data_IF_449961966958
#
_entry.id   IF_449961966958
#
_cell.length_a   1.000
_cell.length_b   1.000
_cell.length_c   1.000
_cell.angle_alpha   90.00
_cell.angle_beta   90.00
_cell.angle_gamma   90.00
#
_symmetry.space_group_name_H-M   'P 1'
#
loop_
_entity.id
_entity.type
_entity.pdbx_description
1 polymer ?
#
# COMPACT_ATOMS: atom_id res chain seq x y z
N UNK A 1 -52.43 -41.74 6.81
CA UNK A 1 -51.37 -42.78 5.92
C UNK A 1 -50.46 -42.00 5.50
N UNK A 2 -49.17 -42.04 6.27
CA UNK A 2 -47.89 -42.62 5.84
C UNK A 2 -47.16 -42.17 5.30
N UNK A 3 -45.83 -41.53 5.46
CA UNK A 3 -44.10 -41.86 4.80
C UNK A 3 -44.09 -41.10 3.82
N UNK A 4 -43.13 -40.35 4.05
CA UNK A 4 -41.98 -41.19 4.25
C UNK A 4 -40.68 -39.41 4.53
N UNK A 5 -39.91 -39.45 5.29
CA UNK A 5 -38.46 -39.21 5.47
C UNK A 5 -37.55 -39.07 4.16
N UNK A 6 -37.11 -38.65 3.51
CA UNK A 6 -35.43 -38.46 2.92
C UNK A 6 -35.14 -37.38 3.50
N UNK A 7 -33.65 -37.62 3.71
CA UNK A 7 -32.93 -36.67 4.03
C UNK A 7 -31.99 -36.39 2.81
N UNK A 8 -32.02 -35.40 2.34
CA UNK A 8 -30.63 -34.86 1.31
C UNK A 8 -29.98 -33.48 1.58
N UNK A 9 -28.44 -34.59 2.51
CA UNK A 9 -27.51 -33.41 2.72
C UNK A 9 -27.15 -32.37 1.71
N UNK A 10 -26.53 -31.34 2.10
CA UNK A 10 -24.99 -30.90 1.61
C UNK A 10 -25.51 -29.73 -0.04
N UNK A 11 -25.23 -28.94 0.25
CA UNK A 11 -24.79 -28.01 -0.92
C UNK A 11 -25.69 -26.66 -0.98
N UNK A 12 -25.54 -25.81 -0.24
CA UNK A 12 -26.23 -24.70 -0.58
C UNK A 12 -25.42 -23.08 0.82
N UNK A 13 -24.67 -23.55 1.20
CA UNK A 13 -23.65 -22.39 2.40
C UNK A 13 -22.59 -21.34 1.59
N UNK A 14 -22.39 -21.50 0.44
CA UNK A 14 -21.15 -20.98 0.02
C UNK A 14 -21.54 -19.52 -0.99
N UNK A 15 -23.01 -19.39 -1.59
CA UNK A 15 -23.07 -17.79 -2.14
C UNK A 15 -23.41 -17.47 -1.71
N UNK A 16 -23.70 -16.88 0.23
CA UNK A 16 -23.88 -15.71 0.81
C UNK A 16 -23.05 -14.69 1.53
N UNK A 17 -21.78 -15.40 1.76
CA UNK A 17 -20.74 -14.91 2.60
C UNK A 17 -20.13 -13.90 1.60
N UNK A 18 -19.90 -14.14 0.23
CA UNK A 18 -19.30 -12.98 -0.61
C UNK A 18 -19.94 -11.67 -0.46
N UNK A 19 -21.26 -11.55 -0.61
CA UNK A 19 -21.56 -10.17 -1.02
C UNK A 19 -22.27 -9.52 0.54
N UNK A 20 -21.86 -9.58 1.87
CA UNK A 20 -21.64 -9.12 2.75
C UNK A 20 -20.26 -8.49 3.13
N UNK A 21 -19.23 -9.30 2.47
CA UNK A 21 -17.77 -8.55 2.44
C UNK A 21 -17.79 -7.36 1.36
N UNK A 22 -19.21 -7.48 0.60
CA UNK A 22 -18.07 -5.95 -0.56
C UNK A 22 -18.66 -4.89 0.34
N UNK A 23 -19.10 -4.74 1.67
CA UNK A 23 -19.97 -3.35 2.26
C UNK A 23 -18.80 -2.92 3.15
N UNK A 24 -18.02 -3.45 3.47
CA UNK A 24 -17.14 -2.70 4.73
C UNK A 24 -15.49 -3.01 4.38
N UNK A 25 -15.50 -2.96 3.11
CA UNK A 25 -14.04 -2.85 2.70
C UNK A 25 -13.45 -0.92 3.15
N UNK A 26 -13.15 -1.63 4.57
CA UNK A 26 -11.71 -0.38 4.96
C UNK A 26 -11.03 -0.81 3.82
N UNK A 27 -9.50 0.50 4.35
CA UNK A 27 -8.90 0.19 3.78
C UNK A 27 -7.66 -0.87 4.78
N UNK A 28 -8.15 -2.02 4.68
CA UNK A 28 -7.70 -3.60 4.71
C UNK A 28 -7.45 -4.34 4.00
N UNK A 29 -6.34 -4.58 3.30
CA UNK A 29 -5.87 -5.63 2.53
C UNK A 29 -5.47 -6.80 3.70
N UNK A 30 -6.17 -7.59 3.86
CA UNK A 30 -5.71 -8.65 5.21
C UNK A 30 -4.98 -7.97 6.57
N UNK A 31 -5.58 -6.89 6.84
CA UNK A 31 -5.29 -6.26 8.23
C UNK A 31 -4.22 -5.32 8.42
N UNK A 32 -3.38 -4.76 7.49
CA UNK A 32 -2.42 -3.96 7.21
C UNK A 32 -2.31 -2.59 7.18
N UNK A 33 -2.14 -1.49 8.21
CA UNK A 33 -2.39 -0.07 7.69
C UNK A 33 -1.11 0.22 6.73
N UNK A 34 -1.35 1.01 5.79
CA UNK A 34 -0.76 1.50 5.03
C UNK A 34 -0.25 2.95 5.21
N UNK A 35 0.75 3.27 5.80
CA UNK A 35 1.29 4.39 6.14
C UNK A 35 1.58 5.16 5.00
N UNK A 36 0.62 5.74 3.76
CA UNK A 36 0.63 6.69 2.82
C UNK A 36 1.47 7.84 3.29
N UNK A 37 2.00 8.66 2.02
CA UNK A 37 2.54 9.64 2.33
C UNK A 37 1.74 9.84 0.98
N UNK A 38 0.93 11.24 1.23
CA UNK A 38 -0.51 12.13 0.33
C UNK A 38 0.10 13.58 -0.07
N UNK A 39 0.28 14.12 -1.14
CA UNK A 39 0.71 15.11 -1.27
C UNK A 39 -0.13 15.75 -1.47
N UNK A 40 -0.87 17.01 -1.06
CA UNK A 40 -1.77 17.96 -1.93
C UNK A 40 -0.72 18.87 -2.49
N UNK A 41 -0.94 19.25 -3.68
CA UNK A 41 -0.28 20.07 -5.10
C UNK A 41 -0.85 21.15 -5.41
N UNK A 42 -1.51 22.37 -4.49
CA UNK A 42 -2.18 23.32 -4.61
C UNK A 42 -1.79 24.89 -4.50
N UNK A 43 -1.48 25.93 -5.33
CA UNK A 43 -1.33 27.15 -5.36
C UNK A 43 -2.16 28.00 -4.64
N UNK A 44 -3.74 27.49 -4.44
CA UNK A 44 -4.28 28.21 -3.38
C UNK A 44 -4.71 27.30 -2.00
N UNK A 45 -3.88 27.93 -0.83
CA UNK A 45 -3.79 27.60 0.52
C UNK A 45 -5.46 26.64 0.83
N UNK A 46 -6.49 27.76 0.27
CA UNK A 46 -7.86 27.33 0.81
C UNK A 46 -8.62 25.90 0.10
N UNK A 47 -7.80 26.14 -1.06
CA UNK A 47 -8.56 24.71 -1.49
C UNK A 47 -7.59 23.63 -0.99
N UNK A 48 -6.19 24.06 -0.90
CA UNK A 48 -5.54 22.75 -0.32
C UNK A 48 -6.40 22.09 1.17
N UNK A 49 -6.45 23.08 2.03
CA UNK A 49 -6.80 22.99 3.16
C UNK A 49 -8.35 22.41 2.78
N UNK A 50 -9.20 22.51 2.39
CA UNK A 50 -10.73 21.95 1.91
C UNK A 50 -9.90 20.88 1.50
N UNK A 51 -9.48 20.14 0.42
CA UNK A 51 -9.25 18.64 0.23
C UNK A 51 -8.42 17.99 1.42
N UNK A 52 -7.88 18.81 2.11
CA UNK A 52 -7.03 17.96 3.30
C UNK A 52 -7.96 17.83 4.49
N UNK A 53 -9.13 18.86 4.65
CA UNK A 53 -10.40 18.42 5.61
C UNK A 53 -10.77 17.10 4.83
N UNK A 54 -11.42 17.28 3.67
CA UNK A 54 -12.43 15.61 2.84
C UNK A 54 -10.96 15.00 3.19
N UNK A 55 -10.03 14.77 2.85
CA UNK A 55 -9.24 13.18 2.96
C UNK A 55 -9.51 12.81 4.64
N UNK A 56 -9.20 13.94 5.55
CA UNK A 56 -9.41 13.34 6.89
C UNK A 56 -10.70 12.55 7.12
N UNK A 57 -11.76 12.61 6.32
CA UNK A 57 -12.52 12.20 6.41
C UNK A 57 -13.06 10.56 6.12
N UNK A 58 -12.08 10.14 5.27
CA UNK A 58 -11.66 9.24 4.77
C UNK A 58 -10.88 8.09 5.33
N UNK A 59 -11.45 6.99 5.78
CA UNK A 59 -10.70 6.24 6.52
C UNK A 59 -9.42 5.50 6.61
N UNK A 60 -8.69 5.66 7.40
CA UNK A 60 -7.44 5.17 7.36
C UNK A 60 -6.35 6.68 6.78
N UNK A 61 -7.12 7.29 6.71
CA UNK A 61 -5.98 8.56 6.11
C UNK A 61 -5.90 9.45 7.63
N UNK A 62 -4.61 10.05 7.83
CA UNK A 62 -4.29 10.31 9.33
C UNK A 62 -3.35 11.67 8.92
N UNK A 63 -3.56 13.38 9.74
CA UNK A 63 -3.10 14.02 9.45
C UNK A 63 -1.83 13.99 8.91
N UNK A 64 -1.13 13.56 9.91
CA UNK A 64 1.01 13.01 9.73
C UNK A 64 1.16 12.35 8.08
N UNK A 65 0.20 11.54 7.42
CA UNK A 65 0.10 11.16 5.91
C UNK A 65 0.42 12.58 5.01
N UNK A 66 -0.63 13.47 5.35
CA UNK A 66 -0.83 14.29 4.31
C UNK A 66 0.48 15.51 4.39
N UNK A 67 0.92 15.81 3.15
CA UNK A 67 1.69 16.81 3.17
C UNK A 67 1.04 18.23 2.53
N UNK A 68 0.85 19.41 2.15
CA UNK A 68 0.87 20.26 1.30
C UNK A 68 2.05 21.00 0.78
N UNK A 69 2.04 20.90 -0.20
CA UNK A 69 3.10 21.40 -1.40
C UNK A 69 2.56 22.75 -2.24
N UNK A 70 3.05 23.62 -2.53
CA UNK A 70 3.26 24.43 -3.90
C UNK A 70 3.68 23.91 -5.00
N UNK A 71 3.50 24.14 -6.19
CA UNK A 71 3.95 23.73 -7.53
C UNK A 71 5.53 24.04 -7.60
N UNK A 72 5.62 24.66 -6.95
CA UNK A 72 7.20 25.11 -6.72
C UNK A 72 8.11 23.88 -5.89
N UNK A 73 7.76 23.62 -4.89
CA UNK A 73 7.75 23.05 -3.90
C UNK A 73 8.06 21.15 -4.25
N UNK A 74 6.87 21.07 -4.39
CA UNK A 74 6.48 19.86 -5.64
C UNK A 74 7.74 19.51 -6.76
N UNK A 75 7.84 20.88 -7.45
CA UNK A 75 8.67 20.30 -8.53
C UNK A 75 10.58 20.42 -7.89
N UNK A 76 10.92 21.10 -7.12
CA UNK A 76 12.09 20.79 -6.69
C UNK A 76 12.19 19.95 -5.64
N UNK A 77 11.23 19.30 -5.03
CA UNK A 77 11.38 18.10 -4.45
C UNK A 77 11.12 16.87 -5.37
N UNK A 78 10.66 16.64 -6.40
CA UNK A 78 10.83 16.08 -7.82
C UNK A 78 12.13 15.97 -8.23
N UNK A 79 12.51 17.10 -8.34
CA UNK A 79 14.06 17.29 -9.17
C UNK A 79 15.22 16.67 -8.17
N UNK A 80 15.60 17.06 -7.35
CA UNK A 80 16.07 17.00 -6.19
C UNK A 80 16.05 15.06 -5.78
N UNK A 81 15.01 14.64 -6.00
CA UNK A 81 14.35 12.82 -5.88
C UNK A 81 14.42 12.92 -4.36
N UNK A 82 13.99 13.87 -3.33
CA UNK A 82 14.00 13.48 -2.36
C UNK A 82 12.39 13.76 -1.64
N UNK A 83 11.21 13.55 -2.49
CA UNK A 83 10.22 13.84 -2.57
C UNK A 83 9.36 12.09 -2.46
N UNK A 84 8.63 11.99 -1.39
CA UNK A 84 8.02 10.59 -0.99
C UNK A 84 6.50 10.79 -1.46
N UNK A 85 6.20 10.20 -2.05
CA UNK A 85 4.29 10.49 -2.53
C UNK A 85 4.22 9.01 -2.86
N UNK A 86 2.91 8.49 -2.37
CA UNK A 86 2.55 7.53 -2.89
C UNK A 86 0.73 8.18 -3.47
N UNK A 87 0.26 9.12 -3.07
CA UNK A 87 -1.06 9.29 -3.54
C UNK A 87 -0.85 11.25 -3.95
N UNK A 88 -0.34 11.73 -5.17
CA UNK A 88 -0.82 13.04 -5.40
C UNK A 88 -1.85 13.64 -5.70
N UNK A 89 -2.69 14.54 -4.65
CA UNK A 89 -3.60 15.56 -5.24
C UNK A 89 -2.84 16.64 -6.30
N UNK A 90 -3.47 16.42 -6.98
CA UNK A 90 -2.65 17.45 -7.87
C UNK A 90 -4.09 18.63 -8.76
N UNK A 91 -3.65 19.76 -7.92
CA UNK A 91 -4.18 21.07 -9.14
C UNK A 91 -4.06 21.32 -10.07
N UNK A 92 -4.49 22.00 -11.15
CA UNK A 92 -4.59 21.77 -12.57
C UNK A 92 -4.43 23.56 -13.18
N UNK A 93 -4.95 23.90 -12.68
CA UNK A 93 -5.54 25.35 -12.46
C UNK A 93 -4.35 26.44 -12.86
N UNK A 94 -4.47 27.25 -13.94
CA UNK A 94 -3.23 28.25 -14.25
C UNK A 94 -3.76 29.49 -14.12
N UNK A 95 -2.96 29.94 -12.86
CA UNK A 95 -2.49 31.45 -12.81
C UNK A 95 -1.33 31.87 -13.53
N UNK A 96 -0.47 30.76 -13.00
CA UNK A 96 0.81 30.96 -13.61
C UNK A 96 1.39 30.44 -14.75
N UNK A 97 1.66 31.05 -15.78
CA UNK A 97 2.34 30.15 -17.04
C UNK A 97 3.93 29.88 -16.58
N UNK A 98 4.19 29.68 -15.76
CA UNK A 98 5.52 29.41 -15.16
C UNK A 98 5.90 27.92 -14.90
N UNK A 99 5.32 26.96 -14.66
CA UNK A 99 4.57 25.46 -14.21
C UNK A 99 3.40 24.88 -15.53
N UNK A 100 4.34 23.86 -16.10
CA UNK A 100 2.99 22.91 -16.80
C UNK A 100 2.60 21.50 -16.08
N UNK A 101 1.96 22.20 -15.34
CA UNK A 101 1.25 20.47 -14.53
C UNK A 101 1.23 19.30 -15.69
N UNK A 102 1.18 19.03 -16.52
CA UNK A 102 1.31 17.67 -17.15
C UNK A 102 2.76 17.06 -17.39
N UNK A 103 4.05 18.34 -17.57
CA UNK A 103 5.09 18.17 -17.42
C UNK A 103 5.75 17.66 -16.12
N UNK A 104 4.82 18.16 -15.26
CA UNK A 104 5.45 17.88 -13.82
C UNK A 104 4.78 16.42 -12.99
N UNK A 105 3.81 15.99 -13.60
CA UNK A 105 3.02 14.82 -13.47
C UNK A 105 3.52 13.93 -14.41
N UNK A 106 4.09 14.37 -15.53
CA UNK A 106 5.13 12.91 -16.24
C UNK A 106 6.23 12.55 -15.61
N UNK A 107 6.92 14.07 -14.96
CA UNK A 107 8.46 13.18 -14.45
C UNK A 107 7.99 12.93 -12.77
N UNK A 108 6.84 13.38 -12.31
CA UNK A 108 5.94 12.13 -11.20
C UNK A 108 6.08 10.75 -11.45
N UNK A 109 5.65 10.42 -12.82
CA UNK A 109 5.12 9.32 -13.00
C UNK A 109 6.58 8.53 -13.59
N UNK A 110 7.56 9.41 -13.94
CA UNK A 110 8.88 8.45 -14.25
C UNK A 110 10.07 8.38 -13.14
N UNK A 111 9.65 9.02 -11.80
CA UNK A 111 10.29 9.03 -10.88
C UNK A 111 9.96 8.49 -9.98
N UNK A 112 8.66 8.00 -9.70
CA UNK A 112 7.49 7.62 -8.37
C UNK A 112 6.56 6.81 -9.19
N UNK A 113 7.07 5.56 -10.22
CA UNK A 113 5.94 5.15 -11.13
C UNK A 113 4.83 4.23 -10.37
N UNK A 114 5.19 3.89 -8.94
CA UNK A 114 4.05 3.92 -8.07
C UNK A 114 2.66 4.82 -7.31
N UNK A 115 3.15 6.06 -7.56
CA UNK A 115 2.31 7.23 -7.41
C UNK A 115 1.56 7.34 -8.14
N UNK A 116 0.03 7.26 -7.64
CA UNK A 116 -1.16 7.56 -8.05
C UNK A 116 -1.48 9.00 -7.60
N UNK A 117 -1.65 9.34 -9.13
CA UNK A 117 -1.94 10.99 -9.43
C UNK A 117 -3.77 11.22 -8.89
N UNK A 118 -4.11 11.93 -8.49
CA UNK A 118 -5.59 12.36 -8.69
C UNK A 118 -5.62 13.89 -9.18
N UNK A 119 -6.44 14.47 -9.74
CA UNK A 119 -6.29 15.52 -10.40
C UNK A 119 -7.74 16.39 -10.00
N UNK A 120 -7.52 17.28 -9.04
CA UNK A 120 -8.67 17.93 -8.61
C UNK A 120 -8.47 19.43 -8.95
N UNK A 121 -9.58 20.41 -10.06
CA UNK A 121 -9.31 21.18 -10.55
C UNK A 121 -10.91 21.53 -10.96
N UNK A 122 -11.01 23.40 -10.73
CA UNK A 122 -12.44 24.07 -11.17
C UNK A 122 -12.64 23.51 -13.07
N UNK A 123 -11.47 23.51 -13.56
CA UNK A 123 -11.76 23.60 -14.72
C UNK A 123 -11.73 22.20 -15.42
N UNK A 124 -12.93 21.83 -16.70
CA UNK A 124 -13.14 20.70 -16.80
C UNK A 124 -12.16 20.61 -18.54
N UNK A 125 -12.23 21.64 -18.82
CA UNK A 125 -11.26 21.70 -20.11
C UNK A 125 -10.20 21.11 -20.35
N UNK A 126 -9.50 20.86 -19.40
CA UNK A 126 -8.04 20.61 -19.05
C UNK A 126 -8.30 18.94 -18.86
N UNK A 127 -9.55 18.20 -19.16
CA UNK A 127 -9.63 16.81 -18.95
C UNK A 127 -9.31 15.71 -20.49
N UNK A 128 -8.56 16.27 -21.26
CA UNK A 128 -8.37 15.53 -22.20
C UNK A 128 -7.06 16.05 -22.00
N UNK A 129 -6.08 16.94 -21.93
CA UNK A 129 -4.50 16.92 -21.74
C UNK A 129 -4.35 15.78 -20.19
N UNK A 130 -4.84 16.03 -19.61
CA UNK A 130 -4.19 14.51 -18.30
C UNK A 130 -4.36 13.34 -18.71
N UNK A 131 -4.86 13.35 -19.58
CA UNK A 131 -5.12 11.64 -20.64
C UNK A 131 -3.17 11.45 -21.23
N UNK A 132 -2.55 12.25 -21.24
CA UNK A 132 -1.36 12.09 -21.63
C UNK A 132 -0.44 11.84 -19.89
N UNK A 133 -0.69 11.54 -18.92
CA UNK A 133 -0.18 11.38 -17.95
C UNK A 133 -0.89 9.85 -17.06
N UNK A 134 0.04 8.82 -16.36
CA UNK A 134 -0.43 7.68 -15.69
C UNK A 134 -1.12 8.55 -14.56
N UNK A 135 -2.38 8.41 -14.45
CA UNK A 135 -3.48 8.98 -13.72
C UNK A 135 -4.60 8.23 -13.28
N UNK A 136 -5.19 8.21 -12.10
CA UNK A 136 -5.78 7.35 -11.65
C UNK A 136 -7.52 7.94 -11.30
N UNK A 137 -7.77 8.98 -11.54
CA UNK A 137 -8.76 10.01 -11.45
C UNK A 137 -8.48 11.38 -11.73
N UNK A 138 -9.71 11.96 -12.04
CA UNK A 138 -9.93 13.30 -12.25
C UNK A 138 -11.36 13.90 -11.54
N UNK A 139 -11.26 14.83 -10.62
CA UNK A 139 -12.25 15.04 -9.79
C UNK A 139 -12.52 16.76 -10.26
N UNK A 140 -13.31 17.07 -10.65
CA UNK A 140 -14.23 18.45 -10.32
C UNK A 140 -14.29 19.07 -9.23
N UNK A 141 -13.67 20.48 -8.35
CA UNK A 141 -13.42 20.98 -6.87
C UNK A 141 -15.11 21.14 -6.82
N UNK A 142 -15.67 21.42 -7.90
CA UNK A 142 -17.16 21.59 -7.70
C UNK A 142 -18.09 20.38 -7.03
N UNK A 143 -17.37 19.51 -7.18
CA UNK A 143 -18.12 18.15 -6.80
C UNK A 143 -16.53 17.32 -5.61
N UNK A 144 -16.03 18.07 -5.08
CA UNK A 144 -14.71 17.16 -4.47
C UNK A 144 -15.26 16.24 -2.98
N UNK A 145 -16.24 17.16 -2.55
CA UNK A 145 -17.20 16.17 -1.39
C UNK A 145 -17.58 15.38 -1.36
N UNK A 146 -18.19 14.86 -2.43
CA UNK A 146 -18.02 13.80 -2.82
C UNK A 146 -17.29 12.86 -4.07
N UNK A 147 -16.65 13.36 -4.68
CA UNK A 147 -15.85 12.52 -5.58
C UNK A 147 -14.21 12.23 -5.12
N UNK A 148 -14.23 13.21 -4.02
CA UNK A 148 -12.26 12.94 -4.10
C UNK A 148 -12.14 12.03 -3.10
N UNK A 149 -13.38 11.63 -1.42
CA UNK A 149 -13.42 9.87 -1.31
C UNK A 149 -13.30 8.81 -2.11
N UNK A 150 -13.56 8.92 -3.29
CA UNK A 150 -14.33 7.78 -4.10
C UNK A 150 -12.61 8.05 -5.09
N UNK A 151 -11.98 8.86 -5.24
CA UNK A 151 -11.15 8.92 -5.58
C UNK A 151 -10.28 8.41 -5.08
N UNK A 152 -10.32 8.95 -3.68
CA UNK A 152 -8.85 8.04 -2.67
C UNK A 152 -9.29 6.55 -2.62
N UNK A 153 -10.45 5.91 -2.10
CA UNK A 153 -10.68 5.00 -2.43
C UNK A 153 -9.85 3.78 -3.58
N UNK A 154 -10.42 4.37 -4.82
CA UNK A 154 -9.48 3.95 -6.29
C UNK A 154 -8.07 4.12 -6.09
N UNK A 155 -7.36 4.92 -5.78
CA UNK A 155 -5.93 5.23 -5.75
C UNK A 155 -5.52 4.63 -4.36
N UNK A 156 -5.74 4.53 -3.49
CA UNK A 156 -5.68 3.48 -2.27
C UNK A 156 -5.47 1.89 -3.19
N UNK A 157 -7.11 1.41 -3.94
CA UNK A 157 -6.55 0.35 -4.26
C UNK A 157 -5.82 -0.18 -4.98
N UNK A 158 -5.42 0.77 -5.91
CA UNK A 158 -4.26 0.80 -7.61
C UNK A 158 -3.06 0.38 -6.68
N UNK A 159 -2.83 0.86 -5.60
CA UNK A 159 -1.67 1.36 -4.68
C UNK A 159 -1.42 0.39 -4.49
N UNK A 160 -2.25 -0.08 -3.63
CA UNK A 160 -2.33 -1.50 -2.71
C UNK A 160 -1.91 -2.95 -3.44
N UNK A 161 -2.62 -2.49 -4.64
CA UNK A 161 -2.22 -3.50 -6.16
C UNK A 161 -1.16 -3.90 -6.17
N UNK A 162 -0.53 -2.37 -6.56
CA UNK A 162 0.85 -2.89 -7.31
C UNK A 162 1.73 -2.82 -6.49
N UNK A 163 1.73 -2.54 -5.24
CA UNK A 163 2.57 -2.81 -3.82
C UNK A 163 2.54 -4.33 -3.72
N UNK A 164 1.60 -5.00 -3.70
CA UNK A 164 1.35 -6.67 -3.78
C UNK A 164 2.02 -7.73 -5.12
N UNK A 165 2.03 -6.71 -5.90
CA UNK A 165 3.04 -6.99 -7.61
C UNK A 165 4.29 -6.59 -7.18
N UNK A 166 5.25 -5.99 -6.49
CA UNK A 166 6.23 -5.81 -6.38
C UNK A 166 6.97 -7.41 -6.16
N UNK A 167 8.10 -7.35 -7.84
CA UNK A 167 9.06 -8.76 -7.84
C UNK A 167 10.30 -7.93 -7.40
N UNK A 168 10.55 -9.03 -6.08
CA UNK A 168 12.11 -8.31 -5.76
C UNK A 168 13.25 -9.75 -6.33
N UNK A 169 13.83 -8.91 -6.96
CA UNK A 169 15.55 -9.94 -7.68
C UNK A 169 16.46 -9.88 -6.88
N UNK A 170 16.40 -11.00 -6.93
CA UNK A 170 17.85 -12.00 -6.23
C UNK A 170 18.46 -13.11 -6.97
N UNK A 171 19.57 -12.37 -6.63
CA UNK A 171 20.88 -13.37 -7.10
C UNK A 171 21.51 -14.51 -6.66
N UNK A 172 21.64 -15.74 -7.26
CA UNK A 172 21.89 -16.97 -6.41
C UNK A 172 22.84 -17.72 -7.49
N UNK A 173 24.39 -17.81 -7.25
CA UNK A 173 25.42 -18.77 -7.99
C UNK A 173 25.18 -17.87 -9.70
N UNK A 174 24.70 -16.99 -9.75
CA UNK A 174 24.96 -16.33 -11.37
C UNK A 174 23.56 -16.89 -11.90
N UNK A 175 22.45 -17.12 -10.95
CA UNK A 175 21.07 -17.09 -11.65
C UNK A 175 20.36 -16.01 -11.05
N UNK A 176 19.33 -15.23 -11.49
CA UNK A 176 18.40 -14.18 -11.20
C UNK A 176 17.33 -15.02 -11.15
N UNK A 177 16.49 -14.55 -9.89
CA UNK A 177 15.38 -14.96 -9.16
C UNK A 177 14.39 -14.36 -9.55
N UNK A 178 13.09 -13.76 -9.05
CA UNK A 178 12.24 -13.08 -9.29
C UNK A 178 11.38 -13.56 -8.99
N UNK A 179 10.88 -12.99 -7.52
CA UNK A 179 9.64 -13.45 -6.80
C UNK A 179 8.81 -12.61 -6.26
N UNK A 180 7.47 -12.76 -6.41
CA UNK A 180 6.37 -11.79 -5.61
C UNK A 180 6.62 -11.64 -4.23
N UNK A 181 6.84 -10.43 -4.02
CA UNK A 181 6.45 -9.73 -2.27
C UNK A 181 5.50 -10.68 -1.85
N UNK A 182 4.33 -10.72 -2.40
CA UNK A 182 2.73 -10.92 -1.79
C UNK A 182 2.81 -12.75 -1.85
N UNK A 183 3.71 -13.62 -2.46
CA UNK A 183 3.71 -14.74 -2.60
C UNK A 183 4.76 -15.20 -0.87
N UNK A 184 6.17 -13.95 -0.43
CA UNK A 184 6.56 -14.65 0.47
C UNK A 184 6.09 -14.53 1.69
N UNK A 185 6.42 -15.36 2.63
CA UNK A 185 5.63 -16.24 3.87
C UNK A 185 6.41 -15.56 4.84
N UNK A 186 7.55 -15.88 5.23
CA UNK A 186 8.31 -15.42 5.70
C UNK A 186 10.52 -15.52 4.87
N UNK A 187 11.40 -15.02 5.62
CA UNK A 187 12.64 -15.14 5.20
C UNK A 187 13.85 -15.70 6.76
N UNK A 188 14.08 -16.47 6.34
CA UNK A 188 15.22 -17.09 7.55
C UNK A 188 16.65 -17.21 7.40
N UNK A 189 17.51 -16.86 8.17
CA UNK A 189 19.38 -16.30 7.87
C UNK A 189 19.39 -18.45 8.71
N UNK A 190 19.73 -18.76 7.78
CA UNK A 190 20.84 -20.09 8.05
C UNK A 190 22.01 -19.96 7.60
N UNK A 191 22.69 -19.98 8.65
CA UNK A 191 24.06 -19.84 8.57
C UNK A 191 24.23 -17.92 7.83
N UNK A 192 25.46 -18.63 5.92
CA UNK A 192 25.66 -17.33 5.42
C UNK A 192 24.40 -17.35 4.23
N UNK A 193 23.59 -18.10 4.52
CA UNK A 193 22.55 -18.32 3.44
C UNK A 193 20.94 -17.51 4.06
N UNK A 194 20.30 -16.67 3.31
CA UNK A 194 19.13 -16.71 3.20
C UNK A 194 18.11 -17.44 2.50
N UNK A 195 17.16 -18.22 3.54
CA UNK A 195 15.87 -18.83 2.62
C UNK A 195 15.07 -17.91 2.72
N UNK A 196 14.03 -17.87 1.57
CA UNK A 196 12.90 -17.29 1.67
C UNK A 196 11.91 -18.40 1.64
N UNK A 197 10.72 -18.35 1.96
CA UNK A 197 9.56 -19.48 2.03
C UNK A 197 8.64 -18.62 1.39
N UNK A 198 7.97 -19.31 0.45
CA UNK A 198 6.69 -19.12 0.04
C UNK A 198 5.75 -20.23 -0.69
N UNK A 199 4.97 -19.54 -0.90
CA UNK A 199 3.75 -20.69 -0.87
C UNK A 199 3.88 -21.71 -1.61
N UNK A 200 4.88 -21.51 -3.00
CA UNK A 200 5.46 -22.30 -4.13
C UNK A 200 6.92 -23.11 -3.57
N UNK A 201 7.31 -22.89 -2.74
CA UNK A 201 9.01 -23.44 -2.12
C UNK A 201 9.45 -22.16 -1.75
N UNK A 202 10.88 -22.80 -1.74
CA UNK A 202 11.69 -22.21 -0.96
C UNK A 202 12.95 -21.36 -1.70
N UNK A 203 13.16 -20.46 -1.97
CA UNK A 203 14.09 -19.85 -2.43
C UNK A 203 15.36 -19.50 -1.51
N UNK A 204 16.92 -19.82 -2.26
CA UNK A 204 18.04 -19.12 -1.26
C UNK A 204 18.88 -18.22 -1.88
N UNK A 205 19.75 -17.41 -1.22
CA UNK A 205 20.16 -16.55 -1.80
C UNK A 205 21.38 -16.18 -0.85
N UNK A 206 22.88 -15.67 -1.20
CA UNK A 206 23.64 -15.01 -0.08
C UNK A 206 23.57 -13.68 -0.32
N UNK A 207 22.73 -12.87 0.52
CA UNK A 207 22.66 -11.68 0.65
C UNK A 207 22.22 -11.85 2.25
N UNK A 208 22.65 -11.21 2.76
CA UNK A 208 22.33 -10.71 3.98
C UNK A 208 20.74 -10.18 4.35
N UNK A 209 20.01 -10.62 5.36
CA UNK A 209 18.54 -10.61 5.89
C UNK A 209 18.84 -8.94 5.66
N UNK A 210 19.42 -8.44 6.37
CA UNK A 210 19.20 -6.63 6.04
C UNK A 210 19.41 -5.71 4.96
N UNK A 211 19.92 -6.66 3.75
CA UNK A 211 19.62 -6.55 2.56
C UNK A 211 18.79 -6.75 1.98
N UNK A 212 18.24 -7.66 2.32
CA UNK A 212 16.69 -8.06 1.92
C UNK A 212 15.22 -8.03 2.43
N UNK A 213 15.96 -7.22 3.68
CA UNK A 213 14.60 -6.19 4.51
C UNK A 213 14.28 -4.77 3.65
N UNK A 214 16.08 -4.01 3.04
CA UNK A 214 15.89 -2.99 2.11
C UNK A 214 14.83 -3.02 0.62
N UNK A 215 14.83 -4.08 0.25
CA UNK A 215 14.16 -4.95 -0.77
C UNK A 215 12.73 -5.22 -0.35
N UNK A 216 12.59 -5.58 0.36
CA UNK A 216 11.01 -6.10 0.46
C UNK A 216 9.40 -5.10 1.38
N UNK A 217 8.86 -4.71 0.72
CA UNK A 217 7.77 -3.81 1.20
C UNK A 217 7.45 -3.56 3.01
N UNK A 218 6.79 -2.85 3.21
CA UNK A 218 5.82 -2.67 4.38
C UNK A 218 5.57 -3.38 5.22
N UNK A 219 4.86 -4.37 3.99
CA UNK A 219 4.39 -5.63 5.04
C UNK A 219 4.75 -6.71 5.88
N UNK A 220 6.37 -6.26 5.82
CA UNK A 220 7.48 -7.48 6.30
C UNK A 220 8.54 -6.65 7.49
N UNK A 221 7.67 -7.43 8.66
CA UNK A 221 8.69 -7.09 10.27
C UNK A 221 9.24 -7.87 10.55
N UNK A 222 10.66 -7.33 10.72
CA UNK A 222 11.72 -8.03 11.52
C UNK A 222 11.24 -8.18 13.59
N UNK A 223 11.46 -9.82 13.49
CA UNK A 223 11.16 -10.10 14.66
C UNK A 223 12.08 -10.91 14.89
N UNK A 224 13.60 -11.08 14.49
CA UNK A 224 14.32 -11.66 14.97
C UNK A 224 15.93 -11.14 14.21
N UNK A 225 16.85 -11.42 14.98
CA UNK A 225 17.91 -11.53 14.10
C UNK A 225 18.37 -12.17 12.71
N UNK A 226 17.88 -13.28 12.70
CA UNK A 226 17.65 -14.31 11.77
C UNK A 226 16.63 -14.62 11.08
N UNK A 227 15.22 -13.75 11.30
CA UNK A 227 14.08 -14.33 10.73
C UNK A 227 13.36 -12.63 10.66
N UNK A 228 12.90 -12.73 9.25
CA UNK A 228 11.93 -11.35 8.54
C UNK A 228 10.09 -11.96 8.47
N UNK A 229 9.43 -11.74 8.57
CA UNK A 229 8.11 -12.40 8.42
C UNK A 229 7.10 -11.10 7.63
N UNK A 230 6.20 -12.20 7.16
CA UNK A 230 5.13 -11.12 6.42
C UNK A 230 4.00 -11.08 7.15
N UNK A 231 3.66 -9.96 7.73
CA UNK A 231 2.40 -9.67 8.04
C UNK A 231 0.86 -10.17 8.11
N UNK A 232 0.97 -10.23 6.31
CA UNK A 232 -0.26 -10.82 5.83
C UNK A 232 -0.18 -12.42 6.22
N UNK A 233 0.94 -13.07 6.62
CA UNK A 233 1.01 -14.41 6.84
C UNK A 233 1.18 -14.28 8.59
N UNK A 234 0.88 -13.65 9.21
CA UNK A 234 0.57 -13.60 10.65
C UNK A 234 -0.49 -14.31 10.69
N UNK A 235 -1.09 -15.63 11.49
CA UNK A 235 -1.93 -16.01 12.19
C UNK A 235 -2.42 -15.70 14.23
N UNK A 236 -1.13 -15.77 14.93
CA UNK A 236 -1.37 -15.26 16.06
C UNK A 236 0.12 -15.12 16.50
N UNK A 237 0.31 -13.41 17.26
CA UNK A 237 1.53 -13.36 18.03
C UNK A 237 0.90 -13.29 19.45
N UNK A 238 2.01 -14.00 19.82
CA UNK A 238 2.89 -14.47 21.08
C UNK A 238 3.47 -13.56 22.27
N UNK A 239 3.78 -13.84 23.20
CA UNK A 239 4.64 -13.11 23.76
C UNK A 239 6.52 -12.95 22.91
N UNK A 240 6.80 -14.28 23.12
CA UNK A 240 8.09 -14.85 22.58
C UNK A 240 8.08 -15.64 21.25
N UNK A 241 7.10 -15.67 20.47
CA UNK A 241 6.83 -16.06 19.40
C UNK A 241 5.98 -15.48 18.10
N UNK A 242 5.45 -16.13 17.10
CA UNK A 242 4.49 -15.54 16.06
C UNK A 242 4.42 -16.78 15.55
N UNK A 243 2.77 -17.03 15.10
CA UNK A 243 2.93 -18.24 13.90
C UNK A 243 1.74 -17.68 13.14
N UNK A 244 2.32 -18.49 12.24
CA UNK A 244 1.86 -18.14 10.54
C UNK A 244 0.81 -19.19 10.30
N UNK A 245 0.02 -18.51 9.20
CA UNK A 245 -1.11 -19.24 8.82
C UNK A 245 -0.51 -20.25 7.79
N UNK A 246 0.54 -20.56 7.70
CA UNK A 246 1.16 -21.95 7.51
C UNK A 246 1.45 -23.16 8.43
N UNK A 247 1.10 -22.44 9.90
CA UNK A 247 1.36 -23.35 10.87
C UNK A 247 2.78 -22.90 11.37
N UNK A 248 3.89 -22.22 10.63
CA UNK A 248 5.48 -22.42 11.55
C UNK A 248 5.50 -21.32 12.12
N UNK A 249 6.01 -22.09 13.59
CA UNK A 249 6.39 -21.01 14.69
C UNK A 249 7.51 -20.16 14.43
N UNK A 250 7.85 -18.93 14.25
CA UNK A 250 8.90 -18.12 14.35
C UNK A 250 9.10 -17.82 15.91
N UNK A 251 10.47 -17.28 16.24
CA UNK A 251 10.65 -16.91 17.59
C UNK A 251 10.93 -15.56 17.25
N UNK A 252 10.42 -14.48 18.59
CA UNK A 252 11.00 -13.44 18.32
C UNK A 252 11.99 -13.05 19.92
N UNK A 253 13.08 -12.79 18.83
CA UNK A 253 13.88 -12.18 19.28
C UNK A 253 14.19 -10.53 20.87
N UNK A 254 14.61 -11.01 21.38
CA UNK A 254 14.89 -10.02 23.03
C UNK A 254 15.03 -8.80 22.58
N UNK A 255 16.15 -8.69 21.93
CA UNK A 255 15.87 -7.04 21.04
C UNK A 255 15.11 -6.63 19.91
N UNK A 256 14.76 -7.25 19.66
CA UNK A 256 13.45 -6.99 19.10
C UNK A 256 11.79 -7.00 19.27
N UNK A 257 11.65 -7.49 20.62
CA UNK A 257 10.55 -7.87 21.00
C UNK A 257 9.59 -6.34 21.27
N UNK A 258 10.25 -5.75 21.07
CA UNK A 258 9.63 -3.91 21.72
C UNK A 258 9.15 -3.45 20.30
N UNK A 259 10.11 -3.53 19.38
CA UNK A 259 10.25 -2.83 17.63
C UNK A 259 9.30 -3.63 16.90
N UNK A 260 9.04 -4.94 17.36
CA UNK A 260 8.14 -6.06 16.54
C UNK A 260 6.83 -5.85 17.14
N UNK A 261 6.89 -5.79 18.36
CA UNK A 261 4.76 -5.95 18.85
C UNK A 261 4.56 -4.00 18.75
N UNK A 262 5.42 -3.27 18.88
CA UNK A 262 5.19 -1.94 18.52
C UNK A 262 4.65 -1.59 16.97
N UNK A 263 5.42 -2.12 15.85
CA UNK A 263 5.36 -2.33 14.36
C UNK A 263 4.14 -3.34 14.07
N UNK A 264 3.66 -4.27 14.74
CA UNK A 264 2.44 -5.37 14.71
C UNK A 264 1.43 -4.52 14.97
N UNK A 265 1.32 -3.93 16.17
CA UNK A 265 -0.02 -3.03 16.93
C UNK A 265 -0.45 -1.49 16.15
N UNK A 266 0.91 -1.03 15.40
CA UNK A 266 0.71 -0.38 14.98
C UNK A 266 -0.38 -0.67 13.58
N UNK A 267 0.28 -1.84 12.62
CA UNK A 267 -0.59 -2.71 11.74
C UNK A 267 -1.77 -3.16 12.18
N UNK A 268 -1.92 -3.22 13.32
CA UNK A 268 -3.08 -4.10 13.75
C UNK A 268 -3.83 -2.81 14.29
N UNK A 269 -3.74 -2.15 15.33
CA UNK A 269 -4.50 -0.42 14.92
C UNK A 269 -5.19 0.17 14.23
N UNK A 270 -4.33 0.18 13.10
CA UNK A 270 -5.01 0.44 11.30
C UNK A 270 -5.47 -0.35 10.86
N UNK A 271 -6.45 -1.38 11.86
CA UNK A 271 -6.93 -2.44 10.85
C UNK A 271 -8.42 -3.07 11.90
N UNK A 272 -8.28 -2.02 13.24
CA UNK A 272 -9.62 -2.32 14.29
C UNK A 272 -10.44 -0.38 13.85
#
# INVERSE_FOLDING_TARGET
NNCGKREENGRSVCCFHSLRFAAEREIRRNGTIITMKIIICDDERMDAERAKTILLSCKGVQEEDITILTPQEMHLGVEVQDIKCDIAIMDIEYENRQFNWITLSKELNKKLPLCQIIYLTWVLEFAPEVYDTIHCYFVLKQNEEKMLPRAMEKAIQIYCDQEDHEIIELRNHGKMMYIRQADIIYAERQDRIVQIHTAQGTYQCYQSLTKIMKLLGRNFLRCHGGYVVNYNYIDTVMRESVILSNGTEIPIGRTYRTSFHEQYMRMVEQHV
#
